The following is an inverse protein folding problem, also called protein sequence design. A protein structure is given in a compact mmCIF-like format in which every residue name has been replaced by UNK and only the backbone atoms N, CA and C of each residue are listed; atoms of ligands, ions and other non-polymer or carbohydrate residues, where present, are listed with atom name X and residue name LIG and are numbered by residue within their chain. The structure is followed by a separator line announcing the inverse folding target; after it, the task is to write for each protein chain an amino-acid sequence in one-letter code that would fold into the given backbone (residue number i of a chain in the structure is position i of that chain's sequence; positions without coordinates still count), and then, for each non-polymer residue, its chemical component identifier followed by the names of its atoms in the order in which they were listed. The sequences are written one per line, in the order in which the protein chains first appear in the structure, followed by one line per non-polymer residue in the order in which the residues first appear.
data_IF_675155440291
#
_entry.id   IF_675155440291
#
_cell.length_a   1.000
_cell.length_b   1.000
_cell.length_c   1.000
_cell.angle_alpha   90.00
_cell.angle_beta   90.00
_cell.angle_gamma   90.00
#
_symmetry.space_group_name_H-M   'P 1'
#
loop_
_entity.id
_entity.type
_entity.pdbx_description
1 polymer ?
#
# COMPACT_ATOMS: atom_id res chain seq x y z
N UNK A 1 21.99 45.68 -30.93
CA UNK A 1 20.64 44.98 -31.07
C UNK A 1 20.59 43.90 -29.82
N UNK A 2 19.90 43.92 -29.52
CA UNK A 2 19.55 43.80 -28.21
C UNK A 2 19.05 41.40 -28.38
N UNK A 3 19.28 40.86 -27.26
CA UNK A 3 18.16 39.78 -27.70
C UNK A 3 17.55 39.78 -26.00
N UNK A 4 16.64 40.12 -26.26
CA UNK A 4 15.35 39.77 -24.77
C UNK A 4 14.76 38.73 -25.04
N UNK A 5 15.06 38.15 -23.69
CA UNK A 5 14.79 36.43 -23.43
C UNK A 5 13.22 37.10 -22.47
N UNK A 6 12.01 36.65 -23.38
CA UNK A 6 10.89 36.94 -23.30
C UNK A 6 10.76 35.43 -22.02
N UNK A 7 10.59 35.56 -20.74
CA UNK A 7 10.26 34.83 -19.57
C UNK A 7 8.80 35.31 -19.43
N UNK A 8 7.26 34.13 -19.58
CA UNK A 8 6.51 34.73 -19.30
C UNK A 8 5.60 34.38 -17.94
N UNK A 9 4.87 35.37 -18.17
CA UNK A 9 3.63 35.34 -17.39
C UNK A 9 3.17 34.27 -16.07
N UNK A 10 3.81 34.84 -14.75
CA UNK A 10 3.11 34.81 -13.78
C UNK A 10 1.41 34.87 -13.74
N UNK A 11 1.12 33.54 -13.65
CA UNK A 11 -0.49 33.55 -14.08
C UNK A 11 -0.90 32.56 -12.73
N UNK A 12 -1.44 33.06 -11.49
CA UNK A 12 -2.29 33.10 -10.44
C UNK A 12 -2.55 31.37 -10.59
N UNK A 13 -2.29 31.02 -9.10
CA UNK A 13 -3.50 30.08 -8.32
C UNK A 13 -4.61 30.33 -8.08
N UNK A 14 -5.11 29.62 -9.28
CA UNK A 14 -7.18 29.42 -8.87
C UNK A 14 -7.19 28.51 -8.03
N UNK A 15 -7.54 28.92 -6.84
CA UNK A 15 -8.16 28.13 -5.49
C UNK A 15 -9.76 27.81 -5.98
N UNK A 16 -9.71 26.58 -6.41
CA UNK A 16 -11.34 26.56 -7.49
C UNK A 16 -12.04 25.23 -6.66
N UNK A 17 -12.30 24.95 -5.63
CA UNK A 17 -13.49 24.27 -5.25
C UNK A 17 -14.57 23.68 -6.28
N UNK A 18 -14.39 22.35 -6.46
CA UNK A 18 -15.56 21.68 -7.55
C UNK A 18 -15.89 20.61 -6.80
N UNK A 19 -16.77 21.06 -5.29
CA UNK A 19 -17.36 19.46 -4.75
C UNK A 19 -18.55 19.39 -6.17
N UNK A 20 -18.40 17.87 -6.92
CA UNK A 20 -19.05 17.04 -7.93
C UNK A 20 -19.73 16.08 -6.76
N UNK A 21 -20.58 16.32 -6.19
CA UNK A 21 -21.57 15.21 -5.88
C UNK A 21 -22.34 14.47 -6.75
N UNK A 22 -21.96 13.47 -6.84
CA UNK A 22 -22.60 12.19 -7.60
C UNK A 22 -23.49 11.59 -6.90
N UNK A 23 -24.70 11.73 -6.58
CA UNK A 23 -25.66 10.32 -6.33
C UNK A 23 -25.61 9.58 -7.25
N UNK A 24 -25.08 8.29 -6.80
CA UNK A 24 -24.84 7.04 -7.71
C UNK A 24 -26.52 6.50 -6.93
N UNK A 25 -27.73 6.20 -7.72
CA UNK A 25 -28.59 5.22 -7.70
C UNK A 25 -28.70 4.09 -7.38
N UNK A 26 -28.47 3.62 -5.71
CA UNK A 26 -28.48 2.51 -5.46
C UNK A 26 -29.44 1.35 -6.39
N UNK A 27 -29.23 0.80 -7.71
CA UNK A 27 -29.81 -0.51 -7.89
C UNK A 27 -29.11 -1.52 -7.38
N UNK A 28 -30.34 -2.14 -6.11
CA UNK A 28 -29.98 -3.06 -5.60
C UNK A 28 -30.46 -4.52 -6.09
N UNK A 29 -29.23 -5.23 -7.26
CA UNK A 29 -29.70 -6.41 -7.53
C UNK A 29 -29.37 -7.22 -6.38
N UNK A 30 -30.06 -8.28 -6.55
CA UNK A 30 -30.66 -9.19 -5.66
C UNK A 30 -28.91 -10.18 -5.66
N UNK A 31 -27.88 -9.76 -4.24
CA UNK A 31 -26.62 -10.56 -3.88
C UNK A 31 -26.23 -11.98 -4.27
N UNK A 32 -25.89 -12.30 -5.26
CA UNK A 32 -25.43 -13.72 -5.36
C UNK A 32 -24.58 -14.22 -4.08
N UNK A 33 -24.73 -15.59 -3.69
CA UNK A 33 -24.27 -16.02 -2.70
C UNK A 33 -22.62 -15.52 -2.85
N UNK A 34 -22.27 -14.88 -1.86
CA UNK A 34 -20.53 -14.43 -1.74
C UNK A 34 -19.72 -15.45 -1.84
N UNK A 35 -18.83 -15.47 -3.10
CA UNK A 35 -17.36 -16.86 -3.27
C UNK A 35 -17.41 -16.99 -1.98
N UNK A 36 -16.36 -18.24 -1.65
CA UNK A 36 -15.88 -18.56 -0.18
C UNK A 36 -14.87 -17.89 -0.56
N UNK A 37 -13.83 -17.54 1.21
CA UNK A 37 -13.52 -16.54 0.77
C UNK A 37 -12.09 -17.20 0.89
N UNK A 38 -11.67 -18.04 0.41
CA UNK A 38 -10.28 -18.84 -0.25
C UNK A 38 -10.20 -17.97 -1.62
N UNK A 39 -11.50 -17.93 -2.10
CA UNK A 39 -10.91 -17.67 -3.60
C UNK A 39 -11.89 -16.19 -4.31
N UNK A 40 -12.02 -15.58 -2.99
CA UNK A 40 -12.14 -14.36 -3.13
C UNK A 40 -11.23 -13.35 -2.61
N UNK A 41 -10.54 -12.11 -2.77
CA UNK A 41 -9.85 -11.30 -1.93
C UNK A 41 -10.64 -10.76 -0.80
N UNK A 42 -9.99 -10.14 0.59
CA UNK A 42 -10.88 -9.34 1.20
C UNK A 42 -10.88 -8.25 1.50
N UNK A 43 -10.36 -7.66 0.41
CA UNK A 43 -11.31 -6.47 -0.21
C UNK A 43 -10.52 -5.99 -1.62
N UNK A 44 -11.20 -4.57 -2.02
CA UNK A 44 -11.27 -4.51 -3.44
C UNK A 44 -10.32 -3.47 -4.10
N UNK A 45 -10.47 -2.86 -4.98
CA UNK A 45 -9.04 -1.98 -5.37
C UNK A 45 -9.69 -0.86 -5.18
N UNK A 46 -10.41 -0.44 -4.66
CA UNK A 46 -11.27 0.92 -4.71
C UNK A 46 -10.61 1.85 -3.57
N UNK A 47 -10.48 0.92 -2.65
CA UNK A 47 -10.07 1.88 -1.40
C UNK A 47 -8.15 1.89 -1.46
N UNK A 48 -7.82 2.09 -2.31
CA UNK A 48 -5.94 2.01 -1.66
C UNK A 48 -5.42 3.71 -2.20
N UNK A 49 -4.35 3.81 -0.64
CA UNK A 49 -3.72 4.77 -1.31
C UNK A 49 -2.16 4.16 -1.89
N UNK A 50 -1.63 4.91 -3.17
CA UNK A 50 -0.35 3.88 -3.44
C UNK A 50 0.69 4.82 -2.34
N UNK A 51 1.23 4.39 -1.76
CA UNK A 51 2.56 5.13 -1.00
C UNK A 51 4.12 4.26 -1.55
N UNK A 52 4.87 4.88 -1.48
CA UNK A 52 6.12 4.19 -2.17
C UNK A 52 7.18 3.75 -0.82
N UNK A 53 7.33 2.93 -0.61
CA UNK A 53 8.75 2.38 0.07
C UNK A 53 10.05 2.50 -0.22
N UNK A 54 11.07 2.56 0.94
CA UNK A 54 11.98 2.88 0.66
C UNK A 54 13.08 1.96 1.17
N UNK A 55 12.76 0.42 0.81
CA UNK A 55 13.94 -0.42 1.61
C UNK A 55 15.53 -0.97 1.04
N UNK A 56 16.23 -1.14 1.31
CA UNK A 56 17.48 -1.57 0.65
C UNK A 56 17.27 -2.42 -0.43
N UNK A 57 17.96 -3.10 -1.56
CA UNK A 57 17.44 -4.18 -2.28
C UNK A 57 17.73 -5.18 -2.02
N UNK A 58 18.43 -5.83 -0.80
CA UNK A 58 18.62 -7.04 -0.19
C UNK A 58 17.25 -7.36 0.68
N UNK A 59 16.88 -5.85 1.55
CA UNK A 59 16.02 -6.27 2.44
C UNK A 59 14.52 -6.35 1.70
N UNK A 60 14.34 -6.19 0.19
CA UNK A 60 13.24 -6.43 -0.52
C UNK A 60 13.16 -7.38 -0.97
N UNK A 61 14.58 -8.37 -1.57
CA UNK A 61 14.40 -9.11 -2.10
C UNK A 61 14.57 -10.71 -1.04
N UNK A 62 14.92 -10.39 0.47
CA UNK A 62 13.99 -11.20 0.91
C UNK A 62 12.90 -11.06 1.62
N UNK A 63 11.98 -9.92 1.67
CA UNK A 63 11.07 -10.02 1.42
C UNK A 63 9.98 -10.73 0.31
N UNK A 64 10.26 -10.24 -0.85
CA UNK A 64 10.29 -11.15 -1.90
C UNK A 64 9.64 -12.99 -1.86
N UNK A 65 11.15 -13.48 -1.35
CA UNK A 65 11.81 -14.38 -1.15
C UNK A 65 10.58 -15.36 -0.12
N UNK A 66 10.82 -14.47 1.12
CA UNK A 66 9.51 -14.44 2.34
C UNK A 66 8.19 -14.89 1.88
N UNK A 67 7.78 -14.08 0.73
CA UNK A 67 6.08 -13.46 0.60
C UNK A 67 5.93 -15.29 -0.82
N UNK A 68 7.23 -15.56 -1.22
CA UNK A 68 7.11 -16.55 -2.32
C UNK A 68 7.05 -18.40 -1.52
N UNK A 69 8.00 -18.14 -0.49
CA UNK A 69 8.54 -19.47 -0.31
C UNK A 69 7.69 -19.69 1.26
N UNK A 70 7.58 -19.03 1.32
CA UNK A 70 7.05 -19.12 3.20
C UNK A 70 5.64 -18.60 3.49
N UNK A 71 5.03 -17.64 2.65
CA UNK A 71 3.89 -17.44 3.06
C UNK A 71 3.00 -17.91 1.74
N UNK A 72 3.37 -18.03 0.70
CA UNK A 72 2.57 -18.81 -0.09
C UNK A 72 2.18 -20.14 -0.15
N UNK A 73 3.03 -20.88 0.98
CA UNK A 73 3.12 -22.21 1.69
C UNK A 73 1.98 -21.89 2.96
N UNK A 74 1.75 -21.22 3.34
CA UNK A 74 0.66 -21.32 4.35
C UNK A 74 -0.04 -20.79 3.56
N UNK A 75 -0.55 -19.77 2.72
CA UNK A 75 -2.09 -19.69 1.89
C UNK A 75 -2.24 -21.14 1.46
N UNK A 76 -1.51 -21.83 0.55
CA UNK A 76 -1.78 -22.82 0.09
C UNK A 76 -2.39 -24.19 1.31
N UNK A 77 -1.84 -24.07 2.14
CA UNK A 77 -2.20 -25.51 3.13
C UNK A 77 -3.88 -24.63 3.98
N UNK A 78 -4.11 -23.48 3.77
CA UNK A 78 -5.66 -23.07 3.70
C UNK A 78 -6.11 -22.79 2.41
N UNK A 79 -5.95 -23.66 1.41
CA UNK A 79 -6.46 -23.74 0.01
C UNK A 79 -7.17 -22.05 -0.72
N UNK A 80 -6.30 -21.52 0.19
CA UNK A 80 -5.90 -19.73 -0.96
C UNK A 80 -4.71 -20.15 -1.91
N UNK A 81 -5.00 -19.79 -3.44
CA UNK A 81 -4.16 -19.80 -4.24
C UNK A 81 -3.70 -18.55 -4.80
N UNK A 82 -4.81 -17.59 -4.39
CA UNK A 82 -4.98 -16.46 -5.34
C UNK A 82 -4.89 -15.20 -4.36
N UNK A 83 -4.02 -15.11 -3.36
CA UNK A 83 -3.76 -14.32 -2.12
C UNK A 83 -3.25 -12.80 -3.01
N UNK A 84 -3.90 -11.81 -2.96
CA UNK A 84 -2.96 -10.74 -3.32
C UNK A 84 -2.13 -10.16 -2.31
N UNK A 85 -0.67 -9.75 -3.47
CA UNK A 85 -0.03 -8.80 -3.06
C UNK A 85 -0.66 -7.25 -1.89
N UNK A 86 -1.62 -7.50 -2.49
CA UNK A 86 -1.99 -5.73 -1.58
C UNK A 86 -2.49 -6.57 -0.16
N UNK A 87 -3.45 -7.90 -0.10
CA UNK A 87 -3.71 -8.10 1.13
C UNK A 87 -2.45 -8.44 1.69
N UNK A 88 -1.24 -8.95 1.53
CA UNK A 88 -0.02 -9.01 2.03
C UNK A 88 0.57 -7.66 2.34
N UNK A 89 0.74 -6.97 1.62
CA UNK A 89 1.11 -5.60 1.63
C UNK A 89 0.21 -4.22 3.16
N UNK A 90 -1.00 -4.93 2.96
CA UNK A 90 -1.79 -4.45 4.42
C UNK A 90 -1.59 -5.41 5.66
N UNK A 91 -1.74 -5.79 5.62
CA UNK A 91 -1.25 -6.78 6.39
C UNK A 91 0.06 -6.61 7.15
N UNK A 92 1.00 -6.59 6.40
CA UNK A 92 2.69 -6.01 7.10
C UNK A 92 2.45 -4.66 7.60
N UNK A 93 1.43 -3.58 6.78
CA UNK A 93 1.46 -2.43 7.26
C UNK A 93 0.49 -2.26 8.64
N UNK A 94 -0.55 -3.07 9.13
CA UNK A 94 -0.91 -3.22 10.06
C UNK A 94 -0.11 -4.00 10.88
N UNK A 95 0.74 -5.23 11.01
CA UNK A 95 1.31 -5.86 11.54
C UNK A 95 3.01 -4.69 11.94
N UNK A 96 3.34 -4.06 11.57
CA UNK A 96 4.25 -3.24 11.67
C UNK A 96 4.18 -1.46 12.45
N UNK A 97 2.27 -1.48 12.46
CA UNK A 97 1.99 -0.54 13.58
C UNK A 97 1.96 -1.28 14.49
N UNK A 98 1.47 -2.49 14.88
CA UNK A 98 1.23 -3.11 15.72
C UNK A 98 2.60 -3.56 16.56
N UNK A 99 3.69 -3.64 16.12
CA UNK A 99 5.04 -3.58 16.28
C UNK A 99 5.89 -2.58 16.47
N UNK A 100 5.27 -1.14 16.03
CA UNK A 100 5.93 -0.24 16.48
C UNK A 100 7.39 0.36 17.00
N UNK A 101 7.40 -0.43 17.90
CA UNK A 101 8.38 -0.25 19.19
C UNK A 101 9.85 -1.27 18.50
N UNK A 102 9.47 -2.13 17.89
CA UNK A 102 10.51 -3.32 17.15
C UNK A 102 11.23 -2.40 16.34
N UNK A 103 10.15 -2.03 15.12
CA UNK A 103 10.05 -1.35 13.51
C UNK A 103 11.32 -0.19 14.03
N UNK A 104 10.76 0.25 15.60
CA UNK A 104 11.85 1.86 15.98
C UNK A 104 13.15 1.25 16.50
N UNK A 105 13.24 -0.12 17.22
CA UNK A 105 14.72 -1.09 17.47
C UNK A 105 15.45 -1.11 16.34
N UNK A 106 15.04 -1.63 15.39
CA UNK A 106 15.64 -2.33 14.22
C UNK A 106 16.16 -0.43 13.32
N UNK A 107 15.64 0.26 13.53
CA UNK A 107 15.94 1.68 12.20
C UNK A 107 17.13 2.08 13.47
N UNK A 108 17.48 1.79 14.81
CA UNK A 108 18.03 2.62 15.91
C UNK A 108 19.33 1.58 15.47
N UNK A 109 19.18 -0.17 15.89
CA UNK A 109 20.04 -0.80 15.34
C UNK A 109 21.20 -0.25 14.64
N UNK A 110 20.65 -0.51 12.96
CA UNK A 110 20.90 0.01 11.67
C UNK A 110 21.80 1.75 11.89
N UNK A 111 21.37 2.49 13.01
CA UNK A 111 22.44 3.86 13.13
C UNK A 111 23.31 3.93 14.19
N UNK A 112 23.62 2.09 14.72
CA UNK A 112 24.72 2.02 15.81
C UNK A 112 24.31 2.39 17.21
N UNK A 113 23.05 2.76 17.55
CA UNK A 113 22.38 3.01 18.31
C UNK A 113 21.97 2.17 19.91
N UNK A 114 22.58 1.82 20.47
CA UNK A 114 22.15 0.84 21.67
C UNK A 114 20.90 1.35 22.25
N UNK A 115 20.48 -0.18 22.02
CA UNK A 115 18.75 -0.15 22.49
C UNK A 115 18.78 -1.50 23.90
N UNK A 116 19.82 -1.60 24.17
CA UNK A 116 19.97 -2.43 25.41
C UNK A 116 20.11 -1.61 26.75
N UNK A 117 18.17 -1.44 27.03
CA UNK A 117 18.05 -1.10 28.39
C UNK A 117 17.11 -1.91 29.21
#
# INVERSE_FOLDING_TARGET
MSFDLGDAADDADDDGEQAEATESESNSEPEEPADPPEKTPAFGFENKWQRQLYPRPESWEDLEDAMTLDMERVFRDHGVRNMSKREIHDALVRFSADHAEEVARLALEERGVDTEE
#
